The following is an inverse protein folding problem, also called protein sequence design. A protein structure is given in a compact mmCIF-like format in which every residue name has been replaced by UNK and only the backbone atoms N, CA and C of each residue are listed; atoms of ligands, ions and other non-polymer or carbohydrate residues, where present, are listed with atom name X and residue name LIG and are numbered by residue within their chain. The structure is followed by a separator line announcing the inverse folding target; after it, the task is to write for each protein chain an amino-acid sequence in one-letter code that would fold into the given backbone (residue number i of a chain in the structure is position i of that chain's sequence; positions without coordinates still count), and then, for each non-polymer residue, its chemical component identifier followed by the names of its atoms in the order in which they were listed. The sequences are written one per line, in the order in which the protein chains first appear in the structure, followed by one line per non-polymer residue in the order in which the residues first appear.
data_IF_775462516504
#
_entry.id   IF_775462516504
#
_cell.length_a   1.000
_cell.length_b   1.000
_cell.length_c   1.000
_cell.angle_alpha   90.00
_cell.angle_beta   90.00
_cell.angle_gamma   90.00
#
_symmetry.space_group_name_H-M   'P 1'
#
loop_
_entity.id
_entity.type
_entity.pdbx_description
1 polymer ?
#
# COMPACT_ATOMS: atom_id res chain seq x y z
N UNK A 1 6.78 -18.05 37.72
CA UNK A 1 6.26 -18.47 39.16
C UNK A 1 6.93 -17.71 40.35
N UNK A 2 6.04 -16.84 40.74
CA UNK A 2 6.86 -15.71 42.26
C UNK A 2 7.43 -17.10 42.90
N UNK A 3 9.06 -16.48 43.34
CA UNK A 3 9.83 -17.39 43.87
C UNK A 3 9.71 -17.39 45.65
N UNK A 4 8.79 -16.17 45.88
CA UNK A 4 9.15 -16.19 47.37
C UNK A 4 7.72 -15.39 47.78
N UNK A 5 6.30 -16.22 47.79
CA UNK A 5 5.13 -15.86 48.22
C UNK A 5 5.14 -15.16 49.90
N UNK A 6 6.60 -15.55 50.79
CA UNK A 6 5.82 -15.26 52.26
C UNK A 6 6.73 -13.76 52.32
N UNK A 7 7.41 -13.24 51.35
CA UNK A 7 7.39 -12.17 51.08
C UNK A 7 6.74 -11.03 50.32
N UNK A 8 5.85 -11.43 49.62
CA UNK A 8 5.33 -10.78 48.56
C UNK A 8 3.75 -10.14 49.55
N UNK A 9 3.72 -10.04 50.72
CA UNK A 9 2.91 -9.44 51.64
C UNK A 9 2.89 -7.84 51.26
N UNK A 10 3.73 -7.26 51.36
CA UNK A 10 3.92 -6.15 50.96
C UNK A 10 3.04 -5.18 49.56
N UNK A 11 2.64 -6.74 48.57
CA UNK A 11 1.84 -6.36 47.23
C UNK A 11 0.63 -7.02 47.48
N UNK A 12 0.03 -6.91 49.12
CA UNK A 12 -1.37 -7.63 48.90
C UNK A 12 -1.90 -6.32 48.28
N UNK A 13 -3.13 -6.25 47.56
CA UNK A 13 -3.80 -5.44 47.01
C UNK A 13 -2.96 -4.79 46.17
N UNK A 14 -2.09 -4.75 45.91
CA UNK A 14 -1.34 -3.90 44.79
C UNK A 14 -1.87 -5.02 43.29
N UNK A 15 -1.86 -4.20 42.32
CA UNK A 15 -1.93 -4.79 40.89
C UNK A 15 -0.84 -5.13 40.71
N UNK A 16 -0.08 -5.97 39.73
CA UNK A 16 0.97 -6.92 39.64
C UNK A 16 0.48 -7.22 37.58
N UNK A 17 1.44 -6.22 37.13
CA UNK A 17 1.47 -6.28 35.53
C UNK A 17 2.57 -7.19 35.01
N UNK A 18 1.83 -7.88 33.86
CA UNK A 18 2.86 -8.63 33.38
C UNK A 18 2.61 -8.16 31.87
N UNK A 19 4.06 -7.89 31.22
CA UNK A 19 4.04 -7.28 30.27
C UNK A 19 4.87 -8.17 28.63
N UNK A 20 4.23 -8.41 28.10
CA UNK A 20 4.49 -9.68 27.10
C UNK A 20 5.16 -8.70 25.77
N UNK A 21 5.95 -8.32 25.34
CA UNK A 21 6.38 -8.11 24.07
C UNK A 21 6.45 -9.31 23.21
N UNK A 22 5.31 -9.06 22.23
CA UNK A 22 5.75 -10.06 21.19
C UNK A 22 5.71 -9.59 19.46
N UNK A 23 5.61 -10.21 18.76
CA UNK A 23 6.13 -9.67 17.30
C UNK A 23 5.45 -11.03 16.55
N UNK A 24 4.03 -10.18 15.11
CA UNK A 24 3.80 -11.08 14.28
C UNK A 24 4.86 -11.79 13.59
N UNK A 25 5.19 -13.00 12.83
CA UNK A 25 5.85 -14.46 12.22
C UNK A 25 5.96 -13.34 11.25
N UNK A 26 6.75 -13.38 10.21
CA UNK A 26 6.75 -13.15 9.19
C UNK A 26 6.03 -13.70 7.77
N UNK A 27 5.21 -13.28 7.23
CA UNK A 27 4.62 -14.30 6.21
C UNK A 27 2.83 -14.34 6.67
N UNK A 28 2.53 -14.22 8.01
CA UNK A 28 1.17 -14.38 8.37
C UNK A 28 0.03 -13.54 7.90
N UNK A 29 -0.98 -13.71 7.05
CA UNK A 29 -1.84 -13.25 6.46
C UNK A 29 -3.29 -13.50 6.68
N UNK A 30 -3.00 -13.87 8.15
CA UNK A 30 -4.41 -13.76 8.66
C UNK A 30 -4.68 -12.82 9.63
N UNK A 31 -6.14 -12.29 9.35
CA UNK A 31 -6.44 -11.01 9.33
C UNK A 31 -6.64 -10.69 10.80
N UNK A 32 -7.11 -11.65 12.05
CA UNK A 32 -7.41 -11.55 13.58
C UNK A 32 -6.24 -12.78 14.16
N UNK A 33 -5.58 -12.32 14.82
CA UNK A 33 -4.59 -12.70 15.51
C UNK A 33 -4.78 -12.84 17.50
N UNK A 34 -5.63 -13.81 17.59
CA UNK A 34 -5.85 -13.59 18.78
C UNK A 34 -5.01 -13.85 20.33
N UNK A 35 -5.22 -13.15 20.98
CA UNK A 35 -4.58 -13.18 22.87
C UNK A 35 -4.98 -13.28 23.83
N UNK A 36 -5.28 -14.70 24.72
CA UNK A 36 -6.18 -14.32 25.96
C UNK A 36 -5.12 -14.99 26.76
N UNK A 37 -5.34 -14.53 28.28
CA UNK A 37 -4.86 -14.61 29.62
C UNK A 37 -5.80 -15.14 30.72
N UNK A 38 -5.01 -15.93 31.45
CA UNK A 38 -5.49 -16.36 32.62
C UNK A 38 -4.89 -16.53 33.92
N UNK A 39 -5.34 -16.59 34.97
CA UNK A 39 -4.61 -16.37 36.16
C UNK A 39 -4.90 -17.44 37.09
N UNK A 40 -3.83 -18.76 37.63
CA UNK A 40 -3.87 -19.86 38.24
C UNK A 40 -3.71 -18.95 39.62
N UNK A 41 -4.34 -20.08 40.52
CA UNK A 41 -4.02 -19.42 42.07
C UNK A 41 -4.63 -20.60 42.80
N UNK A 42 -3.93 -20.30 44.28
CA UNK A 42 -4.15 -21.12 45.60
C UNK A 42 -4.62 -20.41 46.62
N UNK A 43 -6.21 -20.75 47.03
CA UNK A 43 -6.45 -19.65 48.13
C UNK A 43 -6.07 -20.25 49.53
N UNK A 44 -5.66 -21.25 50.01
CA UNK A 44 -5.51 -22.28 50.94
C UNK A 44 -3.94 -21.65 51.34
N UNK A 45 -3.22 -21.70 52.63
CA UNK A 45 -2.20 -21.60 53.23
C UNK A 45 -1.22 -23.11 53.39
N UNK A 46 -1.50 -23.76 52.45
CA UNK A 46 -0.51 -25.22 52.38
C UNK A 46 0.37 -25.10 51.02
N UNK A 47 1.45 -25.53 50.92
CA UNK A 47 1.96 -25.61 49.15
C UNK A 47 1.28 -26.82 48.86
N UNK A 48 1.21 -26.50 47.80
CA UNK A 48 0.11 -27.62 46.94
C UNK A 48 0.02 -26.87 44.93
N UNK A 49 -0.60 -28.24 44.50
CA UNK A 49 -0.96 -27.53 42.90
C UNK A 49 -1.90 -26.40 43.15
N UNK A 50 -2.06 -25.51 41.91
CA UNK A 50 -3.20 -24.29 42.27
C UNK A 50 -4.62 -24.69 42.06
N UNK A 51 -5.51 -24.59 43.17
CA UNK A 51 -7.13 -25.01 42.46
C UNK A 51 -8.41 -23.97 41.80
N UNK A 52 -7.77 -22.87 41.76
CA UNK A 52 -8.55 -21.86 41.67
C UNK A 52 -7.94 -21.50 40.01
N UNK A 53 -8.78 -20.87 39.37
CA UNK A 53 -8.72 -20.10 38.38
C UNK A 53 -9.30 -18.71 37.66
N UNK A 54 -9.10 -17.88 37.20
CA UNK A 54 -9.91 -16.77 36.86
C UNK A 54 -10.60 -17.05 35.43
N UNK A 55 -11.77 -16.53 35.42
CA UNK A 55 -12.64 -16.55 33.82
C UNK A 55 -11.48 -16.16 33.06
N UNK A 56 -11.38 -16.92 31.30
CA UNK A 56 -10.86 -16.35 30.61
C UNK A 56 -11.15 -14.68 30.29
N UNK A 57 -9.90 -13.75 29.94
CA UNK A 57 -10.19 -13.02 29.34
C UNK A 57 -11.08 -12.88 28.15
N UNK A 58 -11.83 -12.00 27.70
CA UNK A 58 -12.41 -11.73 25.94
C UNK A 58 -10.86 -11.75 25.30
N UNK A 59 -10.77 -12.07 24.49
CA UNK A 59 -9.56 -12.18 23.82
C UNK A 59 -9.18 -10.80 22.82
N UNK A 60 -7.99 -10.11 23.34
CA UNK A 60 -7.61 -9.23 22.25
C UNK A 60 -6.88 -9.88 21.07
N UNK A 61 -7.15 -8.80 20.17
CA UNK A 61 -6.37 -9.31 18.65
C UNK A 61 -5.34 -8.21 17.99
N UNK A 62 -4.89 -8.49 17.11
CA UNK A 62 -4.02 -7.78 16.32
C UNK A 62 -4.02 -7.93 14.77
N UNK A 63 -3.97 -7.53 13.91
CA UNK A 63 -4.36 -7.51 12.65
C UNK A 63 -2.83 -7.47 11.86
N UNK A 64 -2.58 -8.01 10.94
CA UNK A 64 -1.17 -8.18 10.36
C UNK A 64 -1.56 -7.06 8.67
N UNK A 65 -0.50 -5.78 8.85
CA UNK A 65 -0.40 -5.36 7.06
C UNK A 65 -0.77 -6.05 6.37
N UNK A 66 -1.68 -5.80 5.20
CA UNK A 66 -1.60 -6.43 4.07
C UNK A 66 -0.84 -5.79 3.33
N UNK A 67 0.11 -6.61 2.26
CA UNK A 67 0.96 -6.11 1.07
C UNK A 67 0.11 -5.22 -0.22
N UNK A 68 0.67 -3.95 -0.37
CA UNK A 68 0.22 -3.31 -1.29
C UNK A 68 0.59 -4.38 -2.96
N UNK A 69 -0.15 -4.41 -3.61
CA UNK A 69 -0.35 -4.65 -4.84
C UNK A 69 -0.72 -3.55 -5.98
N UNK A 70 0.06 -3.83 -7.38
CA UNK A 70 -0.09 -2.87 -8.32
C UNK A 70 -0.16 -3.03 -9.45
N UNK A 71 -1.11 -3.05 -10.56
CA UNK A 71 -1.40 -3.19 -11.72
C UNK A 71 -1.39 -2.26 -12.42
N UNK A 72 -0.94 -2.08 -14.01
CA UNK A 72 -0.87 -1.32 -15.00
C UNK A 72 -1.46 -1.62 -16.44
N UNK A 73 -2.35 -0.83 -16.67
CA UNK A 73 -3.57 -0.91 -18.45
C UNK A 73 -2.93 0.56 -18.94
N UNK A 74 -2.94 0.23 -20.13
CA UNK A 74 -2.86 1.85 -21.54
C UNK A 74 -4.45 1.77 -21.50
N UNK A 75 -4.70 2.70 -21.77
CA UNK A 75 -6.52 3.23 -21.83
C UNK A 75 -7.14 2.31 -20.91
N UNK A 76 -7.43 2.38 -19.55
CA UNK A 76 -7.67 1.00 -18.59
C UNK A 76 -7.46 -0.34 -18.86
N UNK A 77 -7.89 -0.77 -20.23
CA UNK A 77 -8.33 -2.07 -20.75
C UNK A 77 -6.45 -2.36 -21.14
N UNK A 78 -5.51 -2.08 -21.75
CA UNK A 78 -4.94 -2.67 -22.81
C UNK A 78 -3.30 -3.09 -22.03
N UNK A 79 -2.62 -4.30 -22.01
CA UNK A 79 -1.34 -4.29 -21.77
C UNK A 79 -0.42 -3.75 -22.68
N UNK A 80 -1.02 -3.72 -23.82
CA UNK A 80 0.25 -3.34 -25.02
C UNK A 80 -0.90 -2.31 -25.96
N UNK A 81 -0.39 -1.53 -26.55
CA UNK A 81 -0.87 -0.73 -27.82
C UNK A 81 0.56 -0.85 -29.03
N UNK A 82 -0.41 -1.54 -30.09
CA UNK A 82 0.70 -0.89 -31.30
C UNK A 82 0.45 -0.03 -31.73
N UNK A 83 1.73 0.70 -31.79
CA UNK A 83 1.09 2.20 -32.82
C UNK A 83 2.02 2.25 -34.34
N UNK A 84 1.11 2.26 -35.13
CA UNK A 84 1.53 2.15 -37.12
C UNK A 84 2.87 3.16 -36.79
N UNK A 85 3.83 2.72 -37.41
CA UNK A 85 5.06 3.28 -38.00
C UNK A 85 4.86 3.88 -38.89
N UNK A 86 5.22 5.42 -38.82
CA UNK A 86 5.29 6.30 -40.03
C UNK A 86 6.30 5.80 -40.98
N UNK A 87 6.24 4.78 -41.52
CA UNK A 87 6.46 4.80 -42.79
C UNK A 87 6.06 5.39 -43.86
N UNK A 88 7.13 5.92 -44.42
CA UNK A 88 7.20 6.94 -45.31
C UNK A 88 6.10 7.55 -46.51
N UNK A 89 6.24 9.22 -46.21
CA UNK A 89 4.87 10.08 -46.76
C UNK A 89 6.28 10.98 -47.97
N UNK A 90 7.21 10.14 -48.35
CA UNK A 90 7.65 10.85 -49.52
C UNK A 90 6.56 11.13 -50.82
N UNK A 91 5.68 12.03 -50.42
CA UNK A 91 4.96 13.00 -51.88
C UNK A 91 3.93 13.10 -51.36
N UNK A 92 3.97 14.98 -50.91
CA UNK A 92 3.22 15.89 -52.15
C UNK A 92 1.56 16.22 -51.32
N UNK A 93 1.48 15.54 -50.00
CA UNK A 93 0.13 16.14 -49.24
C UNK A 93 0.36 16.98 -48.11
N UNK A 94 0.51 17.94 -47.82
CA UNK A 94 -0.41 18.74 -46.65
C UNK A 94 -1.53 17.81 -45.75
N UNK A 95 -1.32 16.27 -45.63
CA UNK A 95 -2.55 15.72 -45.33
C UNK A 95 -2.01 15.42 -44.25
N UNK A 96 -2.58 16.04 -42.95
CA UNK A 96 -2.50 15.51 -41.29
C UNK A 96 -1.45 13.72 -41.31
N UNK A 97 -0.09 14.72 -40.84
CA UNK A 97 0.75 13.73 -39.89
C UNK A 97 -0.52 12.52 -39.25
N UNK A 98 0.16 11.67 -38.96
CA UNK A 98 -0.79 10.24 -38.12
C UNK A 98 -0.62 11.51 -36.97
N UNK A 99 -2.17 11.06 -36.23
CA UNK A 99 -2.03 12.12 -35.07
C UNK A 99 -1.15 11.22 -34.09
N UNK A 100 -0.03 12.63 -33.65
CA UNK A 100 0.22 11.86 -32.11
C UNK A 100 -0.48 11.20 -31.46
N UNK A 101 -0.94 10.06 -30.74
CA UNK A 101 -1.25 9.07 -30.59
C UNK A 101 -1.58 9.69 -28.92
N UNK A 102 -2.27 10.20 -28.34
CA UNK A 102 -2.30 10.31 -26.90
C UNK A 102 -3.30 8.39 -26.22
N UNK A 103 -2.23 8.99 -25.18
CA UNK A 103 -3.07 7.40 -24.40
C UNK A 103 -2.42 7.87 -22.58
N UNK A 104 -3.30 7.01 -22.28
CA UNK A 104 -3.54 7.35 -20.64
C UNK A 104 -2.79 6.07 -19.98
N UNK A 105 -1.11 5.95 -19.08
CA UNK A 105 -1.19 4.96 -18.32
C UNK A 105 -2.41 4.76 -17.05
N UNK A 106 -3.19 3.73 -16.50
CA UNK A 106 -3.67 3.82 -15.32
C UNK A 106 -3.09 2.52 -14.40
N UNK A 107 -2.72 3.16 -13.71
CA UNK A 107 -2.01 2.48 -12.54
C UNK A 107 -2.75 2.86 -11.12
N UNK A 108 -3.33 1.04 -10.63
CA UNK A 108 -3.95 0.61 -9.84
C UNK A 108 -3.26 0.34 -8.91
N UNK A 109 -3.22 0.50 -7.63
CA UNK A 109 -2.42 0.16 -6.10
C UNK A 109 -3.46 -0.19 -5.50
N UNK A 110 -3.34 -1.23 -4.56
CA UNK A 110 -4.00 -1.54 -3.57
C UNK A 110 -3.51 -0.84 -2.15
N UNK A 111 -4.25 0.02 -0.80
CA UNK A 111 -3.78 0.32 0.36
C UNK A 111 -3.48 -0.85 0.45
N UNK A 112 -2.82 -0.87 1.75
CA UNK A 112 -2.57 -1.43 2.85
C UNK A 112 -4.10 -1.70 4.45
N UNK A 113 -4.41 -2.37 4.47
CA UNK A 113 -5.38 -2.59 5.52
C UNK A 113 -5.24 -1.04 6.96
N UNK A 114 -3.66 -1.26 7.17
CA UNK A 114 -3.64 -0.57 8.68
C UNK A 114 -2.84 0.89 7.87
N UNK A 115 -2.76 1.33 6.18
CA UNK A 115 -2.32 2.38 5.84
C UNK A 115 -2.27 4.05 6.85
N UNK A 116 -3.00 3.68 7.76
CA UNK A 116 -2.99 5.15 8.73
C UNK A 116 -1.68 4.71 10.15
N UNK A 117 -1.38 3.86 9.94
CA UNK A 117 -0.04 3.07 10.72
C UNK A 117 1.35 3.47 9.77
N UNK A 118 1.09 3.67 8.36
CA UNK A 118 2.16 4.00 7.36
C UNK A 118 2.80 5.01 7.80
N UNK A 119 4.18 5.05 6.98
CA UNK A 119 5.06 6.54 7.45
C UNK A 119 5.42 7.07 5.82
N UNK A 120 5.18 6.00 4.81
CA UNK A 120 5.23 6.13 3.44
C UNK A 120 4.68 5.20 2.21
N UNK A 121 3.75 5.97 1.72
CA UNK A 121 3.25 5.03 0.44
C UNK A 121 3.77 5.76 -0.82
N UNK A 122 4.30 5.28 -1.58
CA UNK A 122 4.47 6.00 -3.53
C UNK A 122 4.83 5.67 -4.31
N UNK A 123 3.78 5.56 -5.33
CA UNK A 123 4.05 4.98 -6.71
C UNK A 123 4.81 5.72 -7.62
N UNK A 124 5.43 5.04 -8.25
CA UNK A 124 6.34 5.70 -9.13
C UNK A 124 6.50 4.92 -10.53
N UNK A 125 5.91 5.51 -11.63
CA UNK A 125 6.01 5.21 -12.93
C UNK A 125 7.47 5.72 -13.74
N UNK A 126 8.67 5.71 -14.38
CA UNK A 126 9.28 6.49 -15.34
C UNK A 126 9.46 5.71 -16.64
N UNK A 127 8.52 6.86 -17.29
CA UNK A 127 8.23 6.71 -18.77
C UNK A 127 9.36 6.56 -19.58
N UNK A 128 9.38 5.55 -21.02
CA UNK A 128 10.32 5.47 -21.78
C UNK A 128 10.56 6.25 -22.83
N UNK A 129 11.76 6.51 -22.88
CA UNK A 129 12.52 7.90 -23.69
C UNK A 129 11.86 8.33 -24.89
N UNK A 130 11.14 7.39 -25.23
CA UNK A 130 10.27 7.80 -26.28
C UNK A 130 8.66 7.74 -25.97
N UNK A 131 8.42 8.59 -25.01
CA UNK A 131 7.18 8.87 -24.27
C UNK A 131 7.25 10.16 -23.91
N UNK A 132 6.87 10.90 -23.82
CA UNK A 132 6.31 12.38 -22.59
C UNK A 132 5.04 12.34 -22.39
N UNK A 133 5.27 12.82 -20.74
CA UNK A 133 3.91 13.41 -20.09
C UNK A 133 2.89 14.12 -21.53
N UNK A 134 1.64 13.86 -21.87
CA UNK A 134 1.08 15.57 -22.95
C UNK A 134 1.36 16.43 -22.20
N UNK A 135 1.76 16.86 -23.15
CA UNK A 135 1.93 18.70 -22.51
C UNK A 135 0.40 19.36 -22.59
N UNK A 136 0.69 20.22 -21.34
CA UNK A 136 -0.43 20.82 -20.90
C UNK A 136 -1.47 19.75 -20.39
N UNK A 137 -1.22 18.45 -20.44
CA UNK A 137 -1.95 17.30 -19.52
C UNK A 137 -1.11 17.12 -18.19
N UNK A 138 -1.99 17.14 -16.77
CA UNK A 138 -1.29 17.03 -15.32
C UNK A 138 -1.69 15.63 -14.72
N UNK A 139 -0.92 14.86 -14.49
CA UNK A 139 -1.20 13.44 -13.90
C UNK A 139 -1.66 13.49 -12.88
N UNK A 140 -3.11 13.20 -12.62
CA UNK A 140 -3.46 13.13 -11.16
C UNK A 140 -3.74 11.76 -10.40
N UNK A 141 -4.07 11.83 -9.26
CA UNK A 141 -4.59 10.50 -8.57
C UNK A 141 -6.40 10.65 -8.65
N UNK A 142 -7.41 9.59 -9.08
CA UNK A 142 -8.34 9.66 -9.86
C UNK A 142 -9.00 10.18 -8.12
N UNK A 143 -10.23 10.50 -8.14
CA UNK A 143 -11.45 10.36 -6.86
C UNK A 143 -11.18 11.12 -5.67
N UNK A 144 -11.63 10.53 -4.67
CA UNK A 144 -11.15 11.09 -3.34
C UNK A 144 -10.29 10.66 -2.88
N UNK A 145 -9.31 9.82 -3.12
CA UNK A 145 -8.62 9.71 -2.66
C UNK A 145 -6.92 11.10 -3.44
N UNK A 146 -7.36 11.55 -4.11
CA UNK A 146 -6.17 12.49 -4.91
C UNK A 146 -5.85 13.77 -3.71
N UNK A 147 -7.05 13.86 -2.23
CA UNK A 147 -6.43 14.61 -1.64
C UNK A 147 -5.45 14.41 -0.68
N UNK A 148 -5.09 12.89 -0.58
CA UNK A 148 -4.38 12.33 -0.06
C UNK A 148 -3.26 12.37 -0.62
N UNK A 149 -2.65 12.89 -1.87
CA UNK A 149 -1.37 12.49 -2.06
C UNK A 149 -1.49 14.02 -2.91
N UNK A 150 0.38 14.05 -3.07
CA UNK A 150 0.91 15.03 -4.04
C UNK A 150 1.70 13.93 -4.89
N UNK A 151 1.28 14.68 -6.69
CA UNK A 151 1.80 14.02 -7.44
C UNK A 151 3.04 15.19 -8.20
N UNK A 152 3.91 14.76 -8.53
CA UNK A 152 5.08 15.19 -9.15
C UNK A 152 5.41 14.53 -10.29
N UNK A 153 5.92 15.61 -11.50
CA UNK A 153 6.57 15.04 -12.52
C UNK A 153 8.37 15.87 -12.63
N UNK A 154 9.25 14.82 -12.69
CA UNK A 154 10.55 15.48 -12.62
C UNK A 154 11.42 14.82 -14.20
N UNK A 155 11.60 15.40 -15.02
CA UNK A 155 11.69 14.77 -16.13
C UNK A 155 10.94 13.53 -16.68
N UNK A 156 11.35 12.22 -16.46
CA UNK A 156 10.50 11.20 -17.25
C UNK A 156 9.72 10.72 -16.67
N UNK A 157 10.00 11.04 -15.34
CA UNK A 157 9.20 10.11 -13.55
C UNK A 157 7.99 10.38 -12.99
N UNK A 158 7.05 10.43 -12.90
CA UNK A 158 5.91 10.63 -12.47
C UNK A 158 6.07 9.64 -11.21
N UNK A 159 5.41 10.58 -9.79
CA UNK A 159 5.99 9.94 -8.71
C UNK A 159 4.51 10.75 -8.00
N UNK A 160 3.64 9.64 -7.37
CA UNK A 160 2.62 10.08 -6.36
C UNK A 160 2.72 9.89 -5.15
N UNK A 161 3.07 10.48 -4.12
CA UNK A 161 3.36 10.03 -2.81
C UNK A 161 2.31 10.67 -1.99
N UNK A 162 1.50 9.49 -1.24
CA UNK A 162 0.77 9.62 -0.02
C UNK A 162 1.43 11.07 1.07
N UNK A 163 0.49 11.80 1.32
CA UNK A 163 0.96 13.09 2.71
C UNK A 163 0.27 12.84 3.92
N UNK A 164 -0.94 12.36 3.79
CA UNK A 164 -2.19 12.53 5.23
C UNK A 164 -2.24 10.76 5.40
N UNK A 165 -1.35 10.00 5.87
CA UNK A 165 -1.77 8.80 6.48
C UNK A 165 -2.93 8.56 7.89
N UNK A 166 -2.41 9.47 8.77
CA UNK A 166 -3.48 9.52 9.46
C UNK A 166 -5.79 9.63 9.73
N UNK A 167 -5.47 10.37 8.32
CA UNK A 167 -6.93 10.62 7.74
C UNK A 167 -7.67 9.46 6.69
N UNK A 168 -6.35 8.71 6.16
CA UNK A 168 -6.57 8.09 4.85
C UNK A 168 -7.55 6.36 5.62
N UNK A 169 -7.80 6.84 7.00
CA UNK A 169 -8.43 5.16 7.05
C UNK A 169 -9.71 4.50 6.28
N UNK A 170 -10.59 5.44 5.79
CA UNK A 170 -11.81 5.11 4.90
C UNK A 170 -10.97 4.42 3.70
N UNK A 171 -10.09 4.99 3.05
CA UNK A 171 -9.54 4.12 1.97
C UNK A 171 -8.34 2.95 2.46
N UNK A 172 -8.06 2.45 3.85
CA UNK A 172 -7.94 1.23 3.86
C UNK A 172 -8.27 0.19 3.06
N UNK A 173 -6.86 -0.79 2.15
CA UNK A 173 -7.93 -2.08 2.44
C UNK A 173 -8.24 -1.80 0.13
N UNK A 174 -8.52 -0.28 0.20
CA UNK A 174 -8.96 0.05 -1.42
C UNK A 174 -7.64 0.04 -2.33
N UNK A 175 -8.65 0.43 -3.62
CA UNK A 175 -7.41 0.54 -5.02
C UNK A 175 -7.93 1.87 -5.03
N UNK A 176 -6.30 2.96 -5.09
CA UNK A 176 -6.38 4.32 -5.38
C UNK A 176 -5.75 3.86 -7.01
N UNK A 177 -6.11 4.68 -7.85
CA UNK A 177 -5.80 5.35 -9.26
C UNK A 177 -4.84 5.94 -9.69
N UNK A 178 -3.35 6.26 -10.15
CA UNK A 178 -2.71 7.16 -10.66
C UNK A 178 -3.06 7.10 -12.27
N UNK A 179 -3.52 8.73 -13.20
CA UNK A 179 -3.50 8.25 -14.06
C UNK A 179 -2.57 9.27 -14.80
N UNK A 180 -1.78 8.90 -16.26
CA UNK A 180 -1.06 9.80 -16.26
C UNK A 180 -1.17 9.95 -18.33
N UNK A 181 -1.32 10.91 -18.50
CA UNK A 181 -1.86 10.97 -20.28
C UNK A 181 -0.31 11.11 -20.77
N UNK A 182 -0.06 10.51 -21.47
CA UNK A 182 1.33 10.64 -22.22
C UNK A 182 0.59 10.31 -23.76
N UNK A 183 1.92 10.75 -24.15
CA UNK A 183 2.10 10.97 -26.06
C UNK A 183 3.89 10.06 -26.39
N UNK A 184 3.41 9.61 -27.38
CA UNK A 184 4.75 9.44 -27.98
C UNK A 184 5.50 10.98 -28.55
N UNK A 185 6.81 10.91 -28.46
CA UNK A 185 8.01 11.68 -28.76
C UNK A 185 7.64 12.22 -30.42
N UNK A 186 7.89 13.08 -31.42
CA UNK A 186 8.34 13.53 -32.60
C UNK A 186 9.05 12.73 -32.75
N UNK A 187 9.16 12.02 -34.12
CA UNK A 187 10.66 11.28 -34.80
C UNK A 187 10.39 9.93 -34.04
N UNK A 188 9.49 9.58 -33.16
CA UNK A 188 9.75 7.93 -32.62
C UNK A 188 9.19 6.70 -33.98
N UNK A 189 9.90 6.06 -34.60
CA UNK A 189 9.59 5.21 -35.70
C UNK A 189 9.59 3.83 -34.85
N UNK A 190 9.46 3.31 -33.33
CA UNK A 190 9.34 1.81 -32.81
C UNK A 190 7.93 2.01 -32.38
N UNK A 191 7.76 0.21 -32.80
CA UNK A 191 6.77 -0.15 -32.81
C UNK A 191 5.70 -0.34 -31.28
N UNK A 192 6.97 -0.90 -30.68
CA UNK A 192 6.83 -1.43 -29.44
C UNK A 192 7.22 -0.30 -28.27
N UNK A 193 6.79 0.20 -27.25
CA UNK A 193 7.56 0.98 -26.34
C UNK A 193 6.86 0.47 -24.54
N UNK A 194 7.91 -0.46 -24.05
CA UNK A 194 7.29 -0.37 -22.60
C UNK A 194 7.41 0.52 -21.89
N UNK A 195 6.76 -0.05 -20.71
CA UNK A 195 6.14 1.52 -19.37
C UNK A 195 6.32 0.59 -18.52
N UNK A 196 7.34 0.77 -17.56
CA UNK A 196 7.45 -0.27 -15.81
C UNK A 196 6.72 0.72 -14.60
N UNK A 197 5.94 0.27 -13.94
CA UNK A 197 5.95 0.92 -12.85
C UNK A 197 6.50 0.38 -11.27
N UNK A 198 5.69 0.84 -10.47
CA UNK A 198 6.58 0.28 -8.88
C UNK A 198 5.87 1.17 -7.88
N UNK A 199 5.27 0.31 -6.87
CA UNK A 199 4.64 0.34 -5.63
C UNK A 199 5.84 0.33 -4.45
#
# INVERSE_FOLDING_TARGET
TMKDFAKAGDFAGKEVELVIPAQIREGVTRVKIPNTTKVVYNNSTVDGEPDKETPPTPPVTVTPPTDPTVDKKINEKLDHLDVPTQTDYTYNIKASLPTQTDYTYNIKASLPTTITSYKKFVITDTLDNDLTVKPGAIPSITGDAAKFFDVKVDGQTVTATMKDFANAGELAGQQVELVIPAQIREGVTRVKIPNTTKV
#
